data_IF_531939951486
#
_entry.id   IF_531939951486
#
_cell.length_a   1.000
_cell.length_b   1.000
_cell.length_c   1.000
_cell.angle_alpha   90.00
_cell.angle_beta   90.00
_cell.angle_gamma   90.00
#
_symmetry.space_group_name_H-M   'P 1'
#
loop_
_entity.id
_entity.type
_entity.pdbx_description
1 polymer ?
#
# COMPACT_ATOMS: atom_id res chain seq x y z
N UNK A 1 7.72 8.36 -4.84
CA UNK A 1 6.51 7.21 -5.43
C UNK A 1 5.71 7.13 -3.88
N UNK A 2 4.30 8.11 -3.85
CA UNK A 2 4.03 7.25 -2.44
C UNK A 2 3.08 6.58 -2.87
N UNK A 3 3.08 5.14 -2.01
CA UNK A 3 2.33 3.62 -2.08
C UNK A 3 0.99 4.31 -1.33
N UNK A 4 0.10 3.94 -1.92
CA UNK A 4 -1.12 3.61 -1.41
C UNK A 4 -1.39 3.45 0.17
N UNK A 5 -2.23 3.64 1.35
CA UNK A 5 -2.46 3.37 2.58
C UNK A 5 -3.61 2.85 2.56
N UNK A 6 -4.29 1.63 3.43
CA UNK A 6 -5.42 1.12 3.50
C UNK A 6 -6.09 2.39 4.18
N UNK A 7 -7.65 2.62 3.88
CA UNK A 7 -8.13 3.66 3.85
C UNK A 7 -8.26 4.00 5.82
N UNK A 8 -8.20 2.65 6.47
CA UNK A 8 -8.31 2.65 7.63
C UNK A 8 -7.33 3.07 8.26
N UNK A 9 -6.22 3.04 7.96
CA UNK A 9 -5.16 3.26 8.88
C UNK A 9 -4.66 4.60 8.26
N UNK A 10 -5.10 5.09 7.05
CA UNK A 10 -5.47 6.57 6.65
C UNK A 10 -6.27 7.27 7.67
N UNK A 11 -7.37 7.04 7.92
CA UNK A 11 -8.37 7.58 8.73
C UNK A 11 -8.19 7.55 10.11
N UNK A 12 -7.32 6.78 10.87
CA UNK A 12 -6.38 6.59 12.07
C UNK A 12 -5.32 7.56 12.56
N UNK A 13 -4.37 7.63 11.21
CA UNK A 13 -3.47 8.24 11.20
C UNK A 13 -4.22 9.59 11.43
N UNK A 14 -5.26 10.47 10.39
CA UNK A 14 -6.14 11.43 10.29
C UNK A 14 -6.29 11.89 11.96
N UNK A 15 -7.37 10.56 12.40
CA UNK A 15 -7.69 10.88 13.90
C UNK A 15 -6.80 11.87 14.78
N UNK A 16 -5.06 11.25 14.47
CA UNK A 16 -3.94 12.42 15.28
C UNK A 16 -3.84 13.32 14.89
N UNK A 17 -4.36 14.08 14.27
CA UNK A 17 -3.86 15.37 13.58
C UNK A 17 -5.14 16.66 14.16
N UNK A 18 -4.72 17.52 14.29
CA UNK A 18 -6.06 18.55 14.62
C UNK A 18 -6.28 19.41 13.20
N UNK A 19 -7.40 19.12 13.01
CA UNK A 19 -7.88 20.41 11.62
C UNK A 19 -8.52 21.41 12.30
N UNK A 20 -8.23 22.54 11.51
CA UNK A 20 -8.69 23.93 11.59
C UNK A 20 -9.82 24.53 11.62
N UNK A 21 -11.00 23.41 11.21
CA UNK A 21 -12.16 23.13 10.83
C UNK A 21 -12.39 22.13 11.67
N UNK A 22 -12.90 21.78 12.45
CA UNK A 22 -13.99 20.05 12.39
C UNK A 22 -14.19 19.34 11.84
N UNK A 23 -15.00 20.04 10.83
CA UNK A 23 -15.70 18.43 10.11
C UNK A 23 -14.80 18.32 8.88
N UNK A 24 -13.57 18.56 8.85
CA UNK A 24 -12.42 18.59 8.02
C UNK A 24 -12.15 16.77 7.53
N UNK A 25 -11.81 16.51 8.61
CA UNK A 25 -11.31 15.14 8.69
C UNK A 25 -11.96 13.78 8.05
N UNK A 26 -13.42 14.09 8.42
CA UNK A 26 -14.41 13.35 7.95
C UNK A 26 -14.52 13.05 6.45
N UNK A 27 -14.53 14.69 6.13
CA UNK A 27 -14.51 14.97 4.58
C UNK A 27 -13.28 14.19 4.18
N UNK A 28 -11.95 14.66 4.23
CA UNK A 28 -10.99 14.13 3.93
C UNK A 28 -10.88 12.39 3.61
N UNK A 29 -11.28 12.02 4.78
CA UNK A 29 -10.89 10.23 4.84
C UNK A 29 -12.14 9.76 3.99
N UNK A 30 -13.19 10.57 3.36
CA UNK A 30 -14.03 9.93 2.74
C UNK A 30 -13.68 10.23 0.93
N UNK A 31 -13.34 11.40 1.04
CA UNK A 31 -12.31 11.57 -0.58
C UNK A 31 -11.14 10.25 -0.54
N UNK A 32 -10.45 10.42 0.38
CA UNK A 32 -9.62 9.42 0.03
C UNK A 32 -10.05 7.61 -0.53
N UNK A 33 -11.14 7.46 0.61
CA UNK A 33 -11.57 6.27 0.05
C UNK A 33 -12.19 5.90 -1.21
N UNK A 34 -12.83 6.89 -1.73
CA UNK A 34 -13.06 7.15 -3.42
C UNK A 34 -11.97 7.28 -3.88
N UNK A 35 -11.03 7.94 -3.64
CA UNK A 35 -9.54 7.78 -4.58
C UNK A 35 -9.18 6.33 -4.03
N UNK A 36 -8.99 5.51 -3.45
CA UNK A 36 -8.54 4.45 -2.88
C UNK A 36 -9.16 3.19 -3.75
N UNK A 37 -10.26 3.73 -3.91
CA UNK A 37 -11.75 2.69 -4.35
C UNK A 37 -11.30 2.46 -6.24
N UNK A 38 -10.71 4.06 -6.72
CA UNK A 38 -9.99 3.75 -8.52
C UNK A 38 -8.59 3.40 -8.30
N UNK A 39 -7.84 3.82 -7.10
CA UNK A 39 -6.38 3.58 -7.16
C UNK A 39 -6.40 1.67 -7.19
N UNK A 40 -6.99 0.93 -6.29
CA UNK A 40 -7.18 -0.67 -5.82
C UNK A 40 -7.36 -1.00 -7.52
N UNK A 41 -7.60 -0.99 -8.12
CA UNK A 41 -7.97 -1.73 -9.63
C UNK A 41 -6.62 -1.29 -10.24
N UNK A 42 -5.75 -0.64 -9.73
CA UNK A 42 -4.45 -0.66 -10.74
C UNK A 42 -3.47 -1.97 -10.84
N UNK A 43 -3.44 -1.90 -12.01
CA UNK A 43 -2.82 -3.14 -12.72
C UNK A 43 -1.30 -3.51 -12.49
N UNK A 44 -0.18 -2.33 -12.20
CA UNK A 44 1.04 -2.50 -11.97
C UNK A 44 1.15 -1.30 -10.82
N UNK A 45 2.16 -1.48 -10.19
CA UNK A 45 2.78 -1.26 -9.24
C UNK A 45 4.01 -1.05 -9.24
N UNK A 46 5.18 -0.13 -9.08
CA UNK A 46 6.56 0.40 -9.43
C UNK A 46 7.01 0.89 -8.41
N UNK A 47 7.72 0.22 -7.22
CA UNK A 47 8.40 0.80 -6.24
C UNK A 47 9.91 1.06 -6.07
N UNK A 48 10.18 1.90 -7.47
CA UNK A 48 12.12 1.11 -7.47
C UNK A 48 12.95 2.37 -7.06
N UNK A 49 12.33 3.41 -6.36
CA UNK A 49 13.10 4.38 -5.62
C UNK A 49 12.41 4.52 -4.00
N UNK A 50 11.59 4.14 -3.53
CA UNK A 50 11.48 3.83 -2.60
C UNK A 50 12.50 3.47 -1.49
N UNK A 51 12.66 4.09 -0.37
CA UNK A 51 12.97 3.64 0.90
C UNK A 51 11.97 2.76 1.78
N UNK A 52 12.29 1.63 1.91
CA UNK A 52 11.06 0.60 2.59
C UNK A 52 11.63 0.53 3.56
N UNK A 53 10.89 1.30 4.65
CA UNK A 53 11.28 0.33 6.37
C UNK A 53 10.55 -0.73 6.33
N UNK A 54 10.35 -1.44 7.78
CA UNK A 54 9.31 -2.34 8.27
C UNK A 54 8.48 -2.15 7.74
N UNK A 55 7.74 -0.82 9.26
CA UNK A 55 6.64 0.03 9.06
C UNK A 55 6.26 -0.12 7.50
N UNK A 56 6.60 1.37 6.70
CA UNK A 56 5.60 1.54 5.54
C UNK A 56 5.75 0.19 4.91
N UNK A 57 6.78 -1.26 4.91
CA UNK A 57 6.34 -2.58 4.11
C UNK A 57 5.02 -2.68 4.72
N UNK A 58 4.82 -2.78 5.87
CA UNK A 58 3.71 -3.61 6.69
C UNK A 58 1.90 -2.45 6.13
N UNK A 59 1.96 -1.35 6.27
CA UNK A 59 1.34 -0.28 5.73
C UNK A 59 0.97 -0.49 3.91
N UNK A 60 2.17 -0.71 3.66
CA UNK A 60 1.84 -1.40 1.75
C UNK A 60 1.28 -2.56 1.52
N UNK A 61 1.18 -3.51 2.40
CA UNK A 61 0.79 -5.09 2.66
C UNK A 61 -0.61 -4.91 2.57
N UNK A 62 -0.91 -3.80 3.72
CA UNK A 62 -2.58 -3.84 3.94
C UNK A 62 -3.21 -3.52 2.65
N UNK A 63 -2.71 -2.40 2.43
CA UNK A 63 -3.16 -1.39 1.02
C UNK A 63 -3.61 -2.54 0.07
N UNK A 64 -2.19 -3.44 -0.57
CA UNK A 64 -1.74 -4.61 -1.41
C UNK A 64 -3.07 -5.68 -1.44
N UNK A 65 -3.50 -5.74 -0.02
CA UNK A 65 -4.30 -7.17 0.07
C UNK A 65 -5.95 -6.43 -0.67
N UNK A 66 -6.03 -5.53 -0.95
CA UNK A 66 -7.26 -5.14 -1.94
C UNK A 66 -6.72 -5.17 -3.13
N UNK A 67 -5.92 -4.96 -3.74
CA UNK A 67 -5.33 -4.65 -4.97
C UNK A 67 -5.37 -5.94 -5.89
N UNK A 68 -6.91 -6.63 -6.26
CA UNK A 68 -6.90 -7.72 -6.85
C UNK A 68 -6.71 -7.96 -8.50
N UNK A 69 -6.32 -6.88 -9.04
CA UNK A 69 -6.90 -6.56 -10.46
C UNK A 69 -5.00 -6.13 -10.72
N UNK A 70 -4.28 -6.47 -9.74
CA UNK A 70 -2.94 -6.16 -9.79
C UNK A 70 -2.07 -7.31 -10.79
N UNK A 71 -1.58 -6.92 -12.12
CA UNK A 71 -0.70 -7.97 -12.97
C UNK A 71 1.00 -7.79 -13.05
N UNK A 72 1.20 -6.63 -12.25
CA UNK A 72 2.83 -6.25 -12.17
C UNK A 72 2.98 -5.68 -10.71
N UNK A 73 3.78 -6.30 -9.96
CA UNK A 73 4.49 -6.08 -9.14
C UNK A 73 6.02 -5.81 -8.99
N UNK A 74 6.63 -4.57 -8.65
CA UNK A 74 8.19 -4.05 -8.61
C UNK A 74 8.45 -3.52 -7.53
N UNK A 75 9.37 -4.34 -6.44
CA UNK A 75 9.79 -3.68 -5.19
C UNK A 75 11.42 -4.13 -5.18
N UNK A 76 12.48 -2.88 -5.83
CA UNK A 76 13.38 -2.45 -5.69
C UNK A 76 14.32 -1.62 -4.12
N UNK A 77 15.42 -2.20 -3.59
CA UNK A 77 15.70 -1.23 -2.29
C UNK A 77 15.45 -2.01 -1.41
N UNK A 78 14.85 -2.96 -1.12
CA UNK A 78 13.95 -2.62 0.05
C UNK A 78 14.76 -3.97 1.13
N UNK A 79 14.83 -3.12 2.58
CA UNK A 79 15.08 -4.27 3.55
C UNK A 79 14.07 -5.31 3.92
N UNK A 80 13.67 -6.20 3.11
CA UNK A 80 12.93 -6.80 3.83
C UNK A 80 13.57 -8.15 4.01
N UNK A 81 13.65 -7.99 5.88
CA UNK A 81 14.09 -9.30 6.63
C UNK A 81 13.32 -10.25 5.92
N UNK A 82 13.52 -11.58 6.54
CA UNK A 82 13.10 -12.93 6.11
C UNK A 82 11.73 -13.17 6.34
N UNK A 83 11.67 -12.22 7.56
CA UNK A 83 9.80 -12.60 7.57
C UNK A 83 8.80 -11.64 6.78
N UNK A 84 9.35 -10.36 6.37
CA UNK A 84 9.13 -9.44 5.65
C UNK A 84 8.99 -9.69 4.07
N UNK A 85 9.65 -10.89 3.83
CA UNK A 85 9.36 -11.46 2.62
C UNK A 85 8.61 -12.85 2.33
N UNK A 86 8.48 -13.53 3.56
CA UNK A 86 7.49 -14.48 4.58
C UNK A 86 5.74 -13.77 3.93
N UNK A 87 5.87 -12.66 4.85
CA UNK A 87 4.17 -12.16 4.12
C UNK A 87 3.87 -11.59 3.54
N UNK A 88 5.17 -11.10 2.69
CA UNK A 88 4.48 -10.40 1.29
C UNK A 88 4.34 -11.41 0.15
N UNK A 89 5.16 -12.80 0.21
CA UNK A 89 4.38 -13.97 -0.42
C UNK A 89 3.29 -14.32 -0.22
N UNK A 90 2.96 -14.15 0.82
CA UNK A 90 1.24 -14.89 1.58
C UNK A 90 0.42 -13.96 0.70
N UNK A 91 0.97 -12.39 0.99
CA UNK A 91 0.39 -11.65 0.26
C UNK A 91 -0.35 -11.70 -1.23
N UNK A 92 0.82 -11.84 -2.05
CA UNK A 92 1.15 -12.85 -3.24
C UNK A 92 0.38 -13.52 -3.73
N UNK A 93 0.32 -14.68 -2.88
CA UNK A 93 -0.95 -15.92 -3.20
C UNK A 93 -2.04 -15.63 -3.49
N UNK A 94 -2.58 -14.74 -2.97
CA UNK A 94 -4.03 -14.60 -3.06
C UNK A 94 -4.24 -13.89 -4.83
N UNK A 95 -3.15 -13.08 -5.41
CA UNK A 95 -3.48 -12.31 -6.50
C UNK A 95 -3.69 -13.62 -7.51
N UNK A 96 -4.43 -13.54 -7.94
CA UNK A 96 -4.93 -14.57 -9.42
C UNK A 96 -4.06 -13.87 -10.78
N UNK A 97 -3.88 -12.73 -10.57
CA UNK A 97 -4.00 -11.80 -12.10
C UNK A 97 -2.44 -11.51 -11.98
N UNK A 98 -1.94 -11.85 -10.80
CA UNK A 98 0.04 -11.54 -10.56
C UNK A 98 0.52 -12.17 -12.15
N UNK A 99 0.78 -11.63 -12.59
CA UNK A 99 2.08 -12.37 -13.94
C UNK A 99 3.48 -11.90 -13.66
N UNK A 100 3.71 -10.80 -13.19
CA UNK A 100 5.08 -10.32 -13.15
C UNK A 100 5.59 -9.91 -11.66
N UNK A 101 6.27 -10.57 -10.77
CA UNK A 101 6.45 -9.86 -9.86
C UNK A 101 8.18 -10.08 -9.59
N UNK A 102 8.73 -8.68 -9.45
CA UNK A 102 10.26 -8.40 -8.87
C UNK A 102 10.46 -7.88 -7.89
N UNK A 103 11.35 -8.93 -7.15
CA UNK A 103 11.62 -8.37 -5.64
C UNK A 103 13.59 -8.21 -5.97
N UNK A 104 14.45 -6.79 -6.03
CA UNK A 104 15.34 -6.24 -6.25
C UNK A 104 15.79 -6.09 -5.14
N UNK A 105 16.47 -6.65 -4.12
CA UNK A 105 17.54 -6.48 -3.35
C UNK A 105 18.89 -5.65 -3.93
N UNK A 106 19.17 -4.83 -3.04
CA UNK A 106 20.81 -3.62 -3.11
C UNK A 106 21.47 -4.55 -2.06
#
# INVERSE_FOLDING_TARGET
SGTAIHPDRFAQMLATKTFTNGSDSGKVTKLYRETFDVVKHTKRQNFQRTAWTQDRMAECFEALAEMQDLEYFLLSRSALGDSGVLRFAEQLTAKRLLKELLLIKV
#
